data_IF_703901065372
#
_entry.id   IF_703901065372
#
_cell.length_a   1.000
_cell.length_b   1.000
_cell.length_c   1.000
_cell.angle_alpha   90.00
_cell.angle_beta   90.00
_cell.angle_gamma   90.00
#
_symmetry.space_group_name_H-M   'P 1'
#
loop_
_entity.id
_entity.type
_entity.pdbx_description
1 polymer ?
#
# COMPACT_ATOMS: atom_id res chain seq x y z
N UNK A 1 0.62 9.93 6.83
CA UNK A 1 0.63 8.56 6.52
C UNK A 1 0.89 8.70 4.70
N UNK A 2 2.04 8.68 4.44
CA UNK A 2 2.54 8.35 2.98
C UNK A 2 2.39 7.15 2.43
N UNK A 3 1.70 7.13 1.86
CA UNK A 3 0.59 5.77 1.16
C UNK A 3 1.91 5.23 0.19
N UNK A 4 2.69 6.05 -0.70
CA UNK A 4 3.68 5.42 -1.40
C UNK A 4 4.72 4.58 -0.90
N UNK A 5 5.05 5.70 0.43
CA UNK A 5 6.00 5.25 1.01
C UNK A 5 5.83 3.94 2.16
N UNK A 6 4.57 3.88 2.13
CA UNK A 6 3.98 2.31 3.22
C UNK A 6 4.30 1.59 2.44
N UNK A 7 3.46 1.68 0.79
CA UNK A 7 3.35 0.56 0.19
C UNK A 7 5.14 0.13 -0.37
N UNK A 8 6.06 0.62 -0.60
CA UNK A 8 7.43 0.67 -0.55
C UNK A 8 8.06 -0.22 0.47
N UNK A 9 7.96 0.58 1.89
CA UNK A 9 8.50 -0.50 3.04
C UNK A 9 7.69 -1.71 3.36
N UNK A 10 6.61 -1.93 3.11
CA UNK A 10 5.80 -3.01 2.57
C UNK A 10 6.25 -4.45 1.59
N UNK A 11 6.97 -3.44 0.30
CA UNK A 11 7.60 -4.55 -0.63
C UNK A 11 8.99 -4.99 -0.36
N UNK A 12 9.50 -3.85 0.49
CA UNK A 12 11.14 -4.28 1.06
C UNK A 12 11.49 -4.97 2.19
N UNK A 13 10.38 -4.78 3.20
CA UNK A 13 10.74 -5.33 4.32
C UNK A 13 9.78 -6.58 4.59
N UNK A 14 8.23 -6.53 4.06
CA UNK A 14 7.88 -8.11 4.28
C UNK A 14 7.67 -8.56 2.90
N UNK A 15 8.83 -8.38 1.86
CA UNK A 15 8.93 -9.32 0.78
C UNK A 15 7.34 -9.53 -0.23
N UNK A 16 6.97 -8.53 0.05
CA UNK A 16 5.05 -8.55 -0.43
C UNK A 16 5.35 -7.85 -2.32
N UNK A 17 4.93 -8.58 -2.90
CA UNK A 17 4.72 -7.67 -4.21
C UNK A 17 3.35 -6.85 -4.22
N UNK A 18 3.50 -6.17 -5.41
CA UNK A 18 2.36 -5.61 -5.71
C UNK A 18 0.76 -6.00 -5.85
N UNK A 19 0.89 -7.21 -6.57
CA UNK A 19 -0.11 -7.96 -6.51
C UNK A 19 -0.47 -8.43 -5.31
N UNK A 20 0.33 -9.16 -4.28
CA UNK A 20 0.25 -9.52 -2.77
C UNK A 20 -0.94 -8.22 -2.38
N UNK A 21 0.06 -7.08 -1.91
CA UNK A 21 -0.58 -5.67 -1.64
C UNK A 21 -2.53 -5.29 -2.14
N UNK A 22 -2.24 -5.21 -3.15
CA UNK A 22 -3.53 -5.51 -4.18
C UNK A 22 -4.78 -6.47 -3.83
N UNK A 23 -4.42 -7.35 -3.61
CA UNK A 23 -5.45 -8.52 -3.07
C UNK A 23 -5.65 -8.65 -1.87
N UNK A 24 -4.90 -8.51 -1.02
CA UNK A 24 -5.13 -7.46 0.25
C UNK A 24 -5.72 -7.25 0.73
N UNK A 25 -5.58 -5.79 0.07
CA UNK A 25 -6.29 -4.26 0.13
C UNK A 25 -7.87 -4.17 -0.88
N UNK A 26 -8.35 -5.64 -1.59
CA UNK A 26 -9.08 -5.87 -2.26
C UNK A 26 -9.28 -4.89 -3.42
N UNK A 27 -7.95 -4.25 -4.42
CA UNK A 27 -7.96 -3.58 -5.25
C UNK A 27 -7.12 -4.50 -5.96
N UNK A 28 -6.97 -3.65 -7.84
CA UNK A 28 -6.21 -3.93 -8.56
C UNK A 28 -5.02 -3.37 -8.32
N UNK A 29 -3.98 -4.67 -8.76
CA UNK A 29 -2.54 -4.29 -9.12
C UNK A 29 -1.97 -2.86 -9.66
N UNK A 30 -2.50 -2.47 -10.99
CA UNK A 30 -2.70 -0.97 -11.23
C UNK A 30 -3.24 0.10 -10.13
N UNK A 31 -3.83 -0.22 -9.57
CA UNK A 31 -4.12 1.08 -8.43
C UNK A 31 -2.99 0.94 -7.27
N UNK A 32 -2.38 0.12 -6.99
CA UNK A 32 -1.28 -0.29 -5.86
C UNK A 32 0.26 0.53 -6.67
N UNK A 33 -0.10 0.47 -8.03
CA UNK A 33 1.16 0.92 -8.89
C UNK A 33 1.07 2.39 -8.77
N UNK A 34 -0.31 3.07 -8.86
CA UNK A 34 -0.61 4.40 -8.51
C UNK A 34 -0.06 4.96 -7.71
N UNK A 35 -0.35 4.16 -6.95
CA UNK A 35 -0.36 5.22 -5.42
C UNK A 35 1.28 4.75 -4.74
N UNK A 36 2.26 3.72 -5.33
CA UNK A 36 3.04 3.72 -5.55
C UNK A 36 3.69 4.76 -5.55
N UNK A 37 3.59 5.25 -6.95
CA UNK A 37 4.88 5.93 -7.82
C UNK A 37 4.13 7.42 -8.07
N UNK A 38 3.00 7.65 -7.47
CA UNK A 38 1.98 8.94 -7.58
C UNK A 38 2.31 9.32 -8.83
N UNK A 39 1.54 8.67 -9.86
CA UNK A 39 1.24 8.73 -11.38
C UNK A 39 0.01 9.87 -11.03
N UNK A 40 0.14 10.69 -12.57
CA UNK A 40 -0.85 11.98 -12.66
C UNK A 40 -2.20 11.69 -12.36
N UNK A 41 -2.98 9.86 -12.54
CA UNK A 41 -4.00 9.66 -12.14
C UNK A 41 -4.09 8.90 -10.63
N UNK A 42 -3.45 9.44 -9.75
CA UNK A 42 -3.50 8.97 -8.38
C UNK A 42 -5.20 8.97 -8.06
N UNK A 43 -5.62 7.52 -7.84
CA UNK A 43 -6.49 7.21 -7.32
C UNK A 43 -6.90 7.89 -6.05
N UNK A 44 -8.09 8.67 -5.25
CA UNK A 44 -8.62 9.04 -4.33
C UNK A 44 -7.75 8.23 -3.19
N UNK A 45 -7.07 8.12 -2.55
CA UNK A 45 -6.99 7.21 -1.66
C UNK A 45 -8.34 7.26 -0.09
N UNK A 46 -8.98 6.27 -0.10
CA UNK A 46 -9.93 5.84 1.11
C UNK A 46 -9.43 6.02 1.97
N UNK A 47 -10.88 5.78 3.36
CA UNK A 47 -10.28 5.78 4.54
C UNK A 47 -10.20 4.23 4.66
N UNK A 48 -10.77 3.44 3.78
CA UNK A 48 -10.71 2.04 4.24
C UNK A 48 -9.50 1.57 3.64
N UNK A 49 -8.82 2.07 2.57
CA UNK A 49 -7.44 1.98 1.85
C UNK A 49 -6.43 2.32 2.87
N UNK A 50 -6.13 3.06 3.37
CA UNK A 50 -5.43 3.66 4.64
C UNK A 50 -5.23 2.75 5.64
N UNK A 51 -6.72 2.27 6.20
CA UNK A 51 -6.74 1.78 7.41
C UNK A 51 -5.85 0.21 6.69
N UNK A 52 -6.40 -0.52 5.67
CA UNK A 52 -6.44 -1.55 5.29
C UNK A 52 -4.64 -2.01 4.77
N UNK A 53 -3.86 -0.74 4.63
CA UNK A 53 -2.41 -0.59 4.59
C UNK A 53 -1.80 -0.60 5.95
N UNK A 54 -2.33 0.21 7.43
CA UNK A 54 -1.97 0.02 8.16
C UNK A 54 -2.05 -1.49 9.28
N UNK A 55 -3.14 -2.19 8.36
CA UNK A 55 -3.66 -3.51 8.86
C UNK A 55 -2.57 -4.12 8.37
N UNK A 56 -2.24 -4.21 7.24
CA UNK A 56 -1.33 -5.02 6.46
C UNK A 56 0.43 -4.71 7.30
N UNK A 57 0.47 -3.47 7.19
CA UNK A 57 1.86 -2.84 7.98
C UNK A 57 1.95 -3.74 9.63
N UNK A 58 0.56 -3.78 10.33
CA UNK A 58 0.70 -4.06 11.61
C UNK A 58 1.19 -5.88 11.52
N UNK A 59 0.28 -6.81 10.53
CA UNK A 59 0.38 -7.83 10.36
C UNK A 59 1.92 -8.37 10.07
N UNK A 60 2.49 -7.84 9.15
CA UNK A 60 3.92 -7.95 8.59
C UNK A 60 5.17 -7.43 9.45
N UNK A 61 5.06 -6.33 10.71
CA UNK A 61 5.68 -5.95 11.38
C UNK A 61 6.47 -4.95 10.67
N UNK A 62 5.87 -4.32 9.97
CA UNK A 62 6.59 -3.29 8.87
C UNK A 62 6.06 -1.67 9.55
N UNK A 63 7.02 -0.77 9.83
CA UNK A 63 6.40 0.44 10.33
C UNK A 63 5.96 1.28 9.69
N UNK A 64 4.63 1.75 10.29
CA UNK A 64 3.65 2.67 9.08
C UNK A 64 4.35 4.03 9.06
N UNK A 65 4.77 4.40 7.31
CA UNK A 65 5.71 5.67 7.48
C UNK A 65 4.87 6.67 7.44
N UNK A 66 5.09 7.32 8.67
CA UNK A 66 4.07 9.01 8.34
C UNK A 66 4.64 9.76 7.25
#
# INVERSE_FOLDING_TARGET
MHTSKTISALRTKAKLTQKQIASALGCSQPHVHYLEHGDVKKPRTSAAMVDGLKALCAKHGVPVVQ
#
